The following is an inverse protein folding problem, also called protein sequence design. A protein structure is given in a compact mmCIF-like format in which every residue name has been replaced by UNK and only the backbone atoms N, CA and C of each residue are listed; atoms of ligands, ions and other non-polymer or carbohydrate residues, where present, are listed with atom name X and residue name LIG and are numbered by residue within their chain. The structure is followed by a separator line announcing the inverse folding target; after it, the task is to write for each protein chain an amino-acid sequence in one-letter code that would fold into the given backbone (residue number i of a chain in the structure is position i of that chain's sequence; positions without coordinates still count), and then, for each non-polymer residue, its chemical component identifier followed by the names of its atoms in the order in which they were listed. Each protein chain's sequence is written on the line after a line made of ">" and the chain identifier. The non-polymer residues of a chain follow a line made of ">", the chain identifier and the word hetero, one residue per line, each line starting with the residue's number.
data_IF_363576944264
#
_entry.id   IF_363576944264
#
_cell.length_a   1.000
_cell.length_b   1.000
_cell.length_c   1.000
_cell.angle_alpha   90.00
_cell.angle_beta   90.00
_cell.angle_gamma   90.00
#
_symmetry.space_group_name_H-M   'P 1'
#
loop_
_entity.id
_entity.type
_entity.pdbx_description
1 polymer ?
#
# COMPACT_ATOMS: atom_id res chain seq x y z
N UNK A 1 -37.00 -30.61 -30.23
CA UNK A 1 -36.86 -30.20 -29.03
C UNK A 1 -35.58 -29.85 -28.27
N UNK A 2 -34.82 -28.86 -28.82
CA UNK A 2 -33.62 -28.53 -28.74
C UNK A 2 -33.34 -28.46 -27.00
N UNK A 3 -32.16 -29.63 -26.83
CA UNK A 3 -31.82 -29.23 -24.61
C UNK A 3 -31.33 -27.78 -24.78
N UNK A 4 -31.55 -26.95 -24.41
CA UNK A 4 -30.89 -25.85 -23.56
C UNK A 4 -30.06 -27.23 -23.07
N UNK A 5 -28.61 -27.20 -22.88
CA UNK A 5 -27.42 -27.28 -22.04
C UNK A 5 -27.63 -26.01 -21.30
N UNK A 6 -27.75 -26.82 -19.92
CA UNK A 6 -27.73 -26.49 -18.61
C UNK A 6 -25.72 -25.02 -18.71
N UNK A 7 -26.40 -23.96 -18.69
CA UNK A 7 -24.88 -23.65 -18.70
C UNK A 7 -24.51 -23.74 -17.74
N UNK A 8 -23.07 -23.85 -16.87
CA UNK A 8 -22.37 -24.25 -16.15
C UNK A 8 -22.42 -23.27 -15.45
N UNK A 9 -22.68 -22.71 -13.53
CA UNK A 9 -22.88 -21.47 -13.39
C UNK A 9 -21.08 -21.71 -13.20
N UNK A 10 -20.63 -20.24 -13.91
CA UNK A 10 -19.43 -20.22 -13.41
C UNK A 10 -19.41 -19.45 -11.89
N UNK A 11 -18.69 -19.44 -11.14
CA UNK A 11 -18.73 -18.72 -10.00
C UNK A 11 -17.59 -18.15 -10.32
N UNK A 12 -17.82 -16.49 -10.47
CA UNK A 12 -16.93 -15.20 -10.74
C UNK A 12 -17.07 -14.04 -9.43
N UNK A 13 -15.62 -13.81 -9.64
CA UNK A 13 -15.01 -12.88 -8.40
C UNK A 13 -14.80 -11.66 -9.01
N UNK A 14 -14.92 -10.49 -8.44
CA UNK A 14 -14.67 -9.42 -8.78
C UNK A 14 -13.70 -8.58 -7.50
N UNK A 15 -12.43 -8.20 -7.78
CA UNK A 15 -11.15 -7.88 -6.59
C UNK A 15 -11.52 -6.37 -6.87
N UNK A 16 -12.44 -5.90 -5.88
CA UNK A 16 -12.52 -4.30 -5.51
C UNK A 16 -11.04 -3.31 -5.16
N UNK A 17 -10.63 -2.49 -5.79
CA UNK A 17 -9.53 -1.65 -5.01
C UNK A 17 -9.68 -0.19 -6.17
N UNK A 18 -10.10 0.94 -4.73
CA UNK A 18 -10.56 2.12 -5.17
C UNK A 18 -11.39 2.87 -5.84
N UNK A 19 -12.62 1.45 -5.96
CA UNK A 19 -13.99 1.75 -6.85
C UNK A 19 -14.60 2.59 -5.66
N UNK A 20 -14.57 2.70 -4.74
CA UNK A 20 -15.34 3.23 -3.79
C UNK A 20 -14.49 4.84 -2.91
N UNK A 21 -13.48 4.78 -3.66
CA UNK A 21 -12.21 5.50 -2.85
C UNK A 21 -12.51 7.04 -2.99
N UNK A 22 -13.55 7.51 -3.98
CA UNK A 22 -13.67 9.06 -3.88
C UNK A 22 -14.79 9.28 -3.35
N UNK A 23 -14.66 10.81 -2.48
CA UNK A 23 -15.48 11.11 -1.98
C UNK A 23 -16.49 11.82 -2.80
N UNK A 24 -17.94 11.53 -2.12
CA UNK A 24 -19.04 12.29 -3.06
C UNK A 24 -18.80 14.01 -3.51
N UNK A 25 -18.63 13.66 -4.33
CA UNK A 25 -19.03 15.41 -4.74
C UNK A 25 -20.00 16.42 -5.04
N UNK A 26 -20.94 15.37 -5.42
CA UNK A 26 -22.11 15.47 -6.35
C UNK A 26 -23.06 14.30 -6.51
N UNK A 27 -24.45 14.73 -6.04
CA UNK A 27 -24.74 14.05 -5.90
C UNK A 27 -25.48 13.22 -6.89
N UNK A 28 -26.07 14.08 -8.16
CA UNK A 28 -26.41 13.67 -9.09
C UNK A 28 -25.24 12.33 -10.15
N UNK A 29 -23.99 12.92 -9.64
CA UNK A 29 -23.07 12.37 -10.35
C UNK A 29 -22.92 10.88 -9.71
N UNK A 30 -22.86 10.86 -8.50
CA UNK A 30 -23.14 9.53 -7.46
C UNK A 30 -23.95 8.90 -7.86
N UNK A 31 -25.34 9.33 -8.44
CA UNK A 31 -26.23 8.47 -8.27
C UNK A 31 -26.13 8.05 -9.77
N UNK A 32 -25.87 8.54 -10.61
CA UNK A 32 -25.29 7.86 -12.00
C UNK A 32 -24.32 6.97 -11.75
N UNK A 33 -23.37 7.11 -11.15
CA UNK A 33 -21.90 6.36 -10.69
C UNK A 33 -22.53 4.64 -10.12
N UNK A 34 -23.09 5.30 -8.89
CA UNK A 34 -23.83 4.13 -8.38
C UNK A 34 -24.68 3.11 -9.09
N UNK A 35 -25.67 3.47 -9.98
CA UNK A 35 -26.54 2.34 -10.92
C UNK A 35 -25.48 2.22 -11.88
N UNK A 36 -24.27 2.64 -12.50
CA UNK A 36 -23.46 1.86 -13.12
C UNK A 36 -22.59 0.91 -12.10
N UNK A 37 -22.27 1.07 -11.18
CA UNK A 37 -21.64 0.05 -10.27
C UNK A 37 -22.45 -0.44 -9.90
N UNK A 38 -23.47 -0.59 -9.71
CA UNK A 38 -24.61 -2.27 -9.58
C UNK A 38 -24.67 -2.54 -10.07
N UNK A 39 -25.22 -2.42 -11.53
CA UNK A 39 -25.07 -2.90 -13.24
C UNK A 39 -24.20 -3.97 -13.37
N UNK A 40 -22.81 -3.04 -13.41
CA UNK A 40 -21.24 -4.24 -13.61
C UNK A 40 -21.50 -5.04 -12.12
N UNK A 41 -21.09 -4.89 -11.26
CA UNK A 41 -20.95 -5.45 -10.08
C UNK A 41 -22.30 -6.84 -9.69
N UNK A 42 -23.56 -6.46 -10.69
CA UNK A 42 -24.73 -7.88 -10.44
C UNK A 42 -23.99 -8.70 -11.23
N UNK A 43 -23.19 -9.15 -12.28
CA UNK A 43 -22.74 -9.88 -13.21
C UNK A 43 -22.02 -10.75 -12.13
N UNK A 44 -21.42 -10.35 -10.82
CA UNK A 44 -20.68 -11.12 -10.38
C UNK A 44 -21.02 -11.67 -8.73
N UNK A 45 -20.42 -12.68 -8.83
CA UNK A 45 -20.84 -13.76 -7.71
C UNK A 45 -20.29 -13.37 -6.24
N UNK A 46 -18.92 -12.88 -6.14
CA UNK A 46 -18.24 -12.05 -5.09
C UNK A 46 -18.05 -10.77 -5.35
N UNK A 47 -17.50 -10.04 -4.13
CA UNK A 47 -16.77 -9.18 -4.41
C UNK A 47 -15.40 -8.85 -2.89
N UNK A 48 -14.34 -9.19 -3.60
CA UNK A 48 -13.72 -9.19 -3.05
C UNK A 48 -12.87 -7.90 -2.85
N UNK A 49 -12.43 -7.45 -1.35
CA UNK A 49 -12.22 -5.97 -1.14
C UNK A 49 -10.61 -5.95 -0.04
N UNK A 50 -9.37 -5.35 -0.76
CA UNK A 50 -8.44 -5.43 -0.58
C UNK A 50 -8.24 -4.68 0.52
N UNK A 51 -9.31 -3.53 1.24
CA UNK A 51 -9.25 -2.62 2.48
C UNK A 51 -10.82 -2.72 3.03
N UNK A 52 -10.34 -3.04 4.29
CA UNK A 52 -11.36 -2.69 5.29
C UNK A 52 -12.59 -1.38 5.15
N UNK A 53 -11.39 0.11 4.96
CA UNK A 53 -12.18 0.89 5.03
C UNK A 53 -13.04 1.11 3.44
N UNK A 54 -12.49 0.73 2.74
CA UNK A 54 -13.21 0.84 1.04
C UNK A 54 -14.55 -0.22 1.50
N UNK A 55 -14.52 -1.87 1.95
CA UNK A 55 -15.55 -2.49 2.23
C UNK A 55 -16.95 -1.67 2.66
N UNK A 56 -15.99 -1.07 4.35
CA UNK A 56 -17.30 -0.42 4.99
C UNK A 56 -18.26 0.84 4.10
N UNK A 57 -16.79 1.64 3.41
CA UNK A 57 -17.81 2.52 2.67
C UNK A 57 -18.78 1.28 1.18
N UNK A 58 -18.22 0.79 0.73
CA UNK A 58 -19.39 0.03 -0.25
C UNK A 58 -20.67 -0.54 0.50
N UNK A 59 -20.65 -1.14 1.85
CA UNK A 59 -21.57 -1.34 2.63
C UNK A 59 -22.32 0.02 2.57
N UNK A 60 -22.02 1.52 2.81
CA UNK A 60 -23.09 2.40 2.83
C UNK A 60 -23.38 2.90 1.32
N UNK A 61 -22.75 2.49 0.48
CA UNK A 61 -23.18 2.93 -1.06
C UNK A 61 -24.12 1.85 -1.67
N UNK A 62 -23.96 0.88 -1.82
CA UNK A 62 -24.39 -0.26 -2.32
C UNK A 62 -25.08 -1.63 -1.08
N UNK A 63 -25.84 -1.02 0.05
CA UNK A 63 -25.76 -2.95 1.30
C UNK A 63 -26.51 -3.58 0.56
N UNK A 64 -27.25 -3.02 -0.46
CA UNK A 64 -28.09 -4.59 -1.30
C UNK A 64 -27.12 -5.90 -2.02
N UNK A 65 -25.86 -5.43 -1.83
CA UNK A 65 -24.74 -5.94 -2.08
C UNK A 65 -23.88 -7.03 -1.18
N UNK A 66 -24.32 -6.64 0.00
CA UNK A 66 -23.31 -6.54 1.40
C UNK A 66 -23.03 -8.43 1.58
N UNK A 67 -24.33 -9.06 1.02
CA UNK A 67 -23.90 -10.47 1.06
C UNK A 67 -22.81 -11.19 0.13
N UNK A 68 -22.24 -10.10 -0.86
CA UNK A 68 -20.97 -10.85 -1.47
C UNK A 68 -19.66 -10.17 -1.54
N UNK A 69 -19.80 -9.84 -0.43
CA UNK A 69 -18.54 -8.50 0.18
C UNK A 69 -18.10 -9.80 0.95
N UNK A 70 -16.46 -10.01 0.73
CA UNK A 70 -15.82 -10.39 1.30
C UNK A 70 -13.80 -9.66 1.02
N UNK A 71 -13.84 -9.47 2.83
CA UNK A 71 -12.31 -9.20 3.12
C UNK A 71 -11.11 -9.93 2.98
N UNK A 72 -10.05 -9.40 1.81
CA UNK A 72 -9.28 -10.32 1.88
C UNK A 72 -7.93 -9.33 1.92
N UNK A 73 -7.16 -9.42 2.57
CA UNK A 73 -5.91 -8.45 2.85
C UNK A 73 -4.64 -8.63 1.34
N UNK A 74 -4.70 -7.36 0.77
CA UNK A 74 -3.70 -7.63 0.19
C UNK A 74 -2.30 -8.26 0.55
N UNK A 75 -1.90 -9.17 -0.75
CA UNK A 75 -0.55 -10.55 0.03
C UNK A 75 0.61 -10.02 -0.97
N UNK A 76 1.29 -10.46 -0.39
CA UNK A 76 3.13 -10.16 -1.08
C UNK A 76 3.80 -11.71 -1.60
N UNK A 77 4.95 -11.56 -2.46
CA UNK A 77 5.38 -12.93 -2.18
C UNK A 77 6.71 -12.22 -1.30
N UNK A 78 6.42 -13.03 0.00
CA UNK A 78 7.28 -13.15 1.14
C UNK A 78 8.82 -13.93 0.80
N UNK A 79 8.52 -14.70 0.12
CA UNK A 79 9.94 -15.51 -0.58
C UNK A 79 10.97 -14.64 -1.25
N UNK A 80 10.22 -13.78 -2.17
CA UNK A 80 10.98 -13.12 -2.79
C UNK A 80 11.30 -11.84 -2.43
N UNK A 81 10.65 -11.06 -1.09
CA UNK A 81 10.71 -10.11 -0.51
C UNK A 81 11.12 -10.25 0.41
N UNK A 82 12.85 -10.79 0.57
CA UNK A 82 13.52 -11.26 1.76
C UNK A 82 14.36 -10.90 2.11
N UNK A 83 15.23 -10.02 3.10
CA UNK A 83 16.01 -9.50 3.38
C UNK A 83 17.09 -10.54 3.77
N UNK A 84 18.49 -10.00 3.28
CA UNK A 84 19.46 -11.03 2.87
C UNK A 84 20.53 -10.67 4.58
N UNK A 85 21.30 -12.15 5.09
CA UNK A 85 21.59 -11.99 6.43
C UNK A 85 22.71 -11.00 6.42
N UNK A 86 23.27 -10.39 5.62
CA UNK A 86 24.56 -9.51 5.44
C UNK A 86 24.14 -8.36 4.89
N UNK A 87 22.48 -8.29 4.87
CA UNK A 87 22.19 -6.73 4.50
C UNK A 87 22.37 -5.92 5.09
N UNK A 88 22.83 -4.17 5.27
CA UNK A 88 22.52 -3.57 6.22
C UNK A 88 22.68 -1.86 5.55
N UNK A 89 21.22 -1.16 6.14
CA UNK A 89 21.05 -0.03 5.25
C UNK A 89 21.44 1.11 5.86
N UNK A 90 21.90 2.32 5.08
CA UNK A 90 21.94 3.20 5.75
C UNK A 90 21.14 4.78 4.97
N UNK A 91 20.22 4.14 4.14
CA UNK A 91 19.45 5.28 3.37
C UNK A 91 18.09 5.08 3.87
N UNK A 92 17.09 6.44 3.21
CA UNK A 92 16.05 6.35 3.55
C UNK A 92 15.12 6.39 2.19
N UNK A 93 14.32 5.24 1.77
CA UNK A 93 13.56 4.77 0.74
C UNK A 93 12.49 5.79 0.53
N UNK A 94 12.15 6.35 -0.44
CA UNK A 94 11.05 6.34 -0.94
C UNK A 94 10.27 5.96 -1.95
N UNK A 95 9.23 4.87 -2.00
CA UNK A 95 8.58 4.82 -3.72
C UNK A 95 7.35 4.71 -3.85
N UNK A 96 6.97 5.43 -5.16
CA UNK A 96 5.61 5.38 -5.76
C UNK A 96 5.58 6.01 -6.74
N UNK A 97 4.46 6.19 -7.42
CA UNK A 97 4.47 6.74 -8.91
C UNK A 97 2.89 6.85 -9.13
N UNK A 98 1.96 6.38 -7.86
CA UNK A 98 0.55 6.76 -7.67
C UNK A 98 0.31 8.50 -7.54
N UNK A 99 -0.98 8.86 -7.94
CA UNK A 99 -1.31 10.61 -7.36
C UNK A 99 -1.67 10.88 -6.08
N UNK A 100 -1.36 9.84 -5.21
CA UNK A 100 -1.48 9.13 -3.92
C UNK A 100 -0.76 10.01 -3.11
N UNK A 101 0.58 9.71 -3.58
CA UNK A 101 1.64 10.18 -2.70
C UNK A 101 2.02 11.98 -2.97
N UNK A 102 2.75 12.36 -1.49
CA UNK A 102 3.18 14.04 -1.11
C UNK A 102 4.24 14.11 -1.83
N UNK A 103 4.33 14.12 -3.06
CA UNK A 103 5.86 14.22 -3.48
C UNK A 103 6.42 15.40 -2.79
N UNK A 104 5.30 16.37 -2.46
CA UNK A 104 6.40 17.87 -2.18
C UNK A 104 6.49 17.85 -1.04
N UNK A 105 6.01 17.35 -0.04
CA UNK A 105 6.57 16.91 1.49
C UNK A 105 7.79 15.69 1.62
N UNK A 106 7.66 14.55 0.50
CA UNK A 106 8.60 13.87 -0.02
C UNK A 106 9.95 14.77 0.02
N UNK A 107 10.12 15.72 -1.12
CA UNK A 107 11.31 16.28 -1.36
C UNK A 107 11.53 17.42 -0.01
N UNK A 108 10.38 18.03 0.60
CA UNK A 108 10.95 18.52 1.86
C UNK A 108 11.48 18.31 2.93
N UNK A 109 10.66 17.25 3.53
CA UNK A 109 11.25 16.39 3.79
C UNK A 109 13.19 15.94 4.31
N UNK A 110 14.01 15.80 2.61
CA UNK A 110 14.61 15.53 2.26
C UNK A 110 15.58 16.88 2.55
N UNK A 111 15.30 17.90 2.16
CA UNK A 111 15.66 19.34 1.93
C UNK A 111 16.04 19.55 3.53
N UNK A 112 15.16 19.11 4.93
CA UNK A 112 15.59 19.49 6.04
C UNK A 112 16.04 18.39 6.76
N UNK A 113 16.53 17.18 5.92
CA UNK A 113 17.64 16.33 6.62
C UNK A 113 18.55 16.15 5.82
N UNK A 114 19.21 17.29 5.51
CA UNK A 114 20.37 17.27 4.63
C UNK A 114 21.55 16.09 5.32
N UNK A 115 21.60 15.61 6.73
CA UNK A 115 22.55 14.59 7.24
C UNK A 115 22.08 13.36 6.69
N UNK A 116 21.10 12.98 6.27
CA UNK A 116 20.71 11.61 5.52
C UNK A 116 20.45 11.31 3.89
N UNK A 117 20.67 10.10 3.78
CA UNK A 117 21.10 9.79 2.18
C UNK A 117 19.52 9.30 2.10
N UNK A 118 18.55 9.85 0.89
CA UNK A 118 17.43 9.39 0.59
C UNK A 118 17.47 8.83 -1.05
N UNK A 119 16.83 7.89 -0.93
CA UNK A 119 16.50 7.25 -2.60
C UNK A 119 15.09 7.27 -2.76
N UNK A 120 14.69 8.35 -3.95
CA UNK A 120 13.72 8.24 -4.59
C UNK A 120 13.62 7.79 -5.73
N UNK A 121 12.74 6.61 -5.99
CA UNK A 121 12.10 5.77 -7.20
C UNK A 121 11.09 6.43 -7.45
N UNK A 122 10.67 6.91 -8.09
CA UNK A 122 9.72 7.47 -9.26
C UNK A 122 9.82 7.94 -10.40
N UNK A 123 8.86 8.45 -11.65
CA UNK A 123 8.63 9.09 -12.30
C UNK A 123 7.91 10.28 -12.38
N UNK A 124 7.24 10.63 -10.88
CA UNK A 124 6.44 12.06 -10.88
C UNK A 124 7.55 13.10 -10.18
N UNK A 125 8.60 12.97 -10.11
CA UNK A 125 9.50 13.67 -9.46
C UNK A 125 10.91 14.05 -10.94
N UNK A 126 11.00 15.01 -11.21
CA UNK A 126 12.01 15.24 -12.27
C UNK A 126 12.78 15.71 -12.14
N UNK A 127 14.49 16.03 -12.60
CA UNK A 127 15.61 16.63 -12.45
C UNK A 127 15.65 17.68 -12.37
N UNK A 128 14.30 18.83 -13.36
CA UNK A 128 14.18 20.03 -12.98
C UNK A 128 13.62 20.45 -11.44
N UNK A 129 13.51 19.63 -10.81
CA UNK A 129 12.81 19.42 -9.04
C UNK A 129 13.88 19.72 -8.49
N UNK A 130 14.54 20.78 -7.97
CA UNK A 130 15.35 21.44 -7.23
C UNK A 130 15.45 20.65 -6.11
N UNK A 131 16.04 19.16 -6.38
CA UNK A 131 16.45 18.12 -5.28
C UNK A 131 17.74 18.46 -4.84
N UNK A 132 17.59 18.37 -3.34
CA UNK A 132 18.82 18.55 -2.28
C UNK A 132 19.93 17.67 -2.85
N UNK A 133 21.25 17.58 -2.57
CA UNK A 133 22.44 16.99 -2.62
C UNK A 133 22.12 15.59 -2.25
N UNK A 134 21.77 15.32 -1.05
CA UNK A 134 21.21 14.19 -0.33
C UNK A 134 20.46 12.88 -0.73
N UNK A 135 20.13 13.73 -2.32
CA UNK A 135 18.97 12.53 -2.63
C UNK A 135 19.34 12.22 -3.80
N UNK A 136 19.35 10.73 -4.44
CA UNK A 136 19.59 9.92 -5.40
C UNK A 136 17.99 10.25 -6.23
N UNK A 137 17.78 9.98 -6.78
CA UNK A 137 16.36 10.07 -7.88
C UNK A 137 16.84 8.78 -8.94
N UNK A 138 15.89 8.18 -8.71
CA UNK A 138 16.05 6.58 -9.99
C UNK A 138 14.71 6.67 -10.37
N UNK A 139 14.61 6.66 -11.96
CA UNK A 139 13.38 7.17 -12.75
C UNK A 139 12.77 5.90 -12.59
N UNK A 140 11.40 5.27 -12.01
CA UNK A 140 10.86 3.98 -11.89
C UNK A 140 9.92 4.24 -12.40
N UNK A 141 9.08 3.61 -13.10
CA UNK A 141 7.94 3.33 -13.65
C UNK A 141 7.59 1.84 -13.98
N UNK A 142 5.90 1.37 -13.56
CA UNK A 142 5.94 0.25 -13.76
C UNK A 142 5.81 -0.30 -15.18
N UNK A 143 4.79 0.57 -16.37
CA UNK A 143 4.73 0.23 -16.89
C UNK A 143 6.02 0.50 -18.23
N UNK A 144 6.90 1.43 -17.97
CA UNK A 144 8.40 0.76 -18.53
C UNK A 144 9.52 -0.07 -18.45
N UNK A 145 9.48 -1.02 -17.20
CA UNK A 145 10.33 -1.85 -17.17
C UNK A 145 11.82 -1.31 -16.79
N UNK A 146 11.41 0.14 -16.43
CA UNK A 146 12.71 0.68 -15.94
C UNK A 146 13.72 0.04 -14.69
N UNK A 147 12.74 -0.10 -14.00
CA UNK A 147 13.55 -1.55 -12.75
C UNK A 147 13.24 -3.09 -13.00
N UNK A 148 13.74 -3.82 -12.53
CA UNK A 148 12.82 -4.68 -12.13
C UNK A 148 13.02 -5.15 -10.76
N UNK A 149 12.24 -5.88 -10.10
CA UNK A 149 11.52 -6.36 -8.88
C UNK A 149 12.95 -7.00 -8.08
N UNK A 150 14.01 -7.30 -8.48
CA UNK A 150 15.39 -7.57 -8.11
C UNK A 150 16.23 -6.14 -7.54
N UNK A 151 16.20 -5.12 -8.78
CA UNK A 151 17.01 -3.63 -8.32
C UNK A 151 15.91 -3.07 -7.46
N UNK A 152 14.32 -3.12 -7.54
CA UNK A 152 13.93 -2.64 -6.15
C UNK A 152 13.88 -2.96 -4.59
N UNK A 153 14.12 -4.57 -5.02
CA UNK A 153 14.79 -5.44 -3.65
C UNK A 153 15.81 -4.49 -2.79
N UNK A 154 17.17 -4.44 -3.88
CA UNK A 154 18.02 -4.54 -3.35
C UNK A 154 18.38 -2.97 -2.88
N UNK A 155 17.62 -1.91 -3.52
CA UNK A 155 17.16 -0.48 -2.86
C UNK A 155 16.77 -0.87 -1.34
N UNK A 156 15.69 -2.05 -0.93
CA UNK A 156 14.97 -1.99 0.24
C UNK A 156 16.10 -2.71 1.40
N UNK A 157 17.41 -3.48 0.34
CA UNK A 157 18.42 -4.19 1.17
C UNK A 157 19.50 -2.72 1.64
N UNK A 158 19.82 -1.87 1.04
CA UNK A 158 20.34 -0.96 1.30
C UNK A 158 19.57 0.60 2.28
N UNK A 159 18.18 -0.11 2.59
CA UNK A 159 17.64 0.89 3.36
C UNK A 159 17.77 0.68 4.48
N UNK A 160 17.45 1.89 5.64
CA UNK A 160 17.41 2.04 7.19
C UNK A 160 16.25 1.53 7.46
N UNK A 161 15.41 2.73 6.54
CA UNK A 161 13.61 3.51 6.67
C UNK A 161 13.34 3.38 5.53
N UNK A 162 11.79 3.01 5.67
CA UNK A 162 11.35 3.48 4.39
C UNK A 162 9.76 4.97 4.68
N UNK A 163 9.89 5.84 4.23
CA UNK A 163 9.09 6.79 4.29
C UNK A 163 7.86 6.75 3.17
N UNK A 164 6.71 6.87 3.35
CA UNK A 164 5.15 6.86 2.85
C UNK A 164 4.55 7.70 3.23
N UNK A 165 5.14 9.14 2.57
CA UNK A 165 4.02 10.54 2.56
C UNK A 165 2.44 10.68 2.03
N UNK A 166 1.93 10.33 2.02
CA UNK A 166 0.58 10.63 1.59
C UNK A 166 -0.37 11.73 1.53
N UNK A 167 -0.58 12.31 0.52
CA UNK A 167 -2.03 13.05 0.52
C UNK A 167 -3.55 12.62 1.73
N UNK A 168 -4.21 13.04 2.20
CA UNK A 168 -5.56 12.74 2.85
C UNK A 168 -6.44 11.91 1.33
N UNK A 169 -7.09 10.97 1.75
CA UNK A 169 -7.75 9.91 0.62
C UNK A 169 -8.61 9.02 1.05
N UNK A 170 -9.83 8.12 0.33
CA UNK A 170 -10.09 7.15 0.88
C UNK A 170 -9.50 5.83 -0.20
N UNK A 171 -8.44 6.43 -0.97
CA UNK A 171 -8.09 5.43 -1.62
C UNK A 171 -7.05 4.40 -1.07
N UNK A 172 -6.78 3.27 -0.62
CA UNK A 172 -5.77 2.64 -0.15
C UNK A 172 -4.73 2.56 -1.32
N UNK A 173 -3.42 3.49 -1.03
CA UNK A 173 -2.22 3.86 -1.42
C UNK A 173 -1.02 3.56 -0.40
N UNK A 174 0.31 2.99 -1.22
CA UNK A 174 1.30 2.34 -0.03
C UNK A 174 1.41 1.11 0.52
N UNK A 175 0.28 0.80 0.18
CA UNK A 175 -0.31 -0.76 0.42
C UNK A 175 1.37 -1.78 -0.05
N UNK A 176 1.33 -2.05 -1.14
CA UNK A 176 3.00 -3.15 -1.12
C UNK A 176 3.62 -2.55 -0.90
N UNK A 177 3.84 -1.06 -1.23
CA UNK A 177 5.26 -0.62 -0.95
C UNK A 177 5.58 -1.29 0.81
N UNK A 178 5.10 -0.81 1.41
CA UNK A 178 4.87 -0.92 2.76
C UNK A 178 4.75 -2.10 3.06
N UNK A 179 4.34 -3.10 2.80
CA UNK A 179 3.99 -4.55 2.54
C UNK A 179 5.93 -5.52 2.51
N UNK A 180 6.16 -4.53 1.65
CA UNK A 180 7.18 -5.29 0.73
C UNK A 180 8.70 -4.81 1.73
N UNK A 181 8.60 -3.36 2.22
CA UNK A 181 9.66 -3.11 3.06
C UNK A 181 9.49 -3.98 4.81
N UNK A 182 8.27 -3.61 5.27
CA UNK A 182 8.13 -4.55 6.41
C UNK A 182 8.60 -6.27 6.21
N UNK A 183 8.88 -6.78 5.02
CA UNK A 183 8.92 -8.57 4.62
C UNK A 183 10.55 -8.19 4.44
N UNK A 184 10.72 -6.79 4.06
CA UNK A 184 12.73 -6.54 3.84
C UNK A 184 13.45 -6.36 5.15
N UNK A 185 12.31 -6.46 6.28
CA UNK A 185 12.70 -6.05 7.63
C UNK A 185 13.31 -4.38 7.55
N UNK A 186 12.55 -3.45 7.02
CA UNK A 186 12.66 -2.65 6.91
C UNK A 186 11.55 -1.14 7.64
N UNK A 187 11.76 -0.87 8.70
CA UNK A 187 10.85 -0.55 8.97
C UNK A 187 9.62 1.09 8.41
N UNK A 188 8.92 1.05 8.68
CA UNK A 188 7.69 1.91 7.75
C UNK A 188 7.12 3.27 8.43
N UNK A 189 7.37 4.53 7.93
CA UNK A 189 6.90 5.48 8.29
C UNK A 189 5.54 5.61 7.21
N UNK A 190 4.34 5.78 7.42
CA UNK A 190 3.42 5.81 6.38
C UNK A 190 2.33 7.30 7.14
N UNK A 191 2.00 7.94 6.56
CA UNK A 191 0.85 9.28 6.65
C UNK A 191 -0.53 7.90 6.90
N UNK A 192 -1.14 8.12 8.00
CA UNK A 192 -2.33 8.16 8.35
C UNK A 192 -3.08 8.81 7.90
N UNK A 193 -4.20 8.15 6.91
CA UNK A 193 -5.31 8.37 6.01
C UNK A 193 -6.60 8.04 6.23
N UNK A 194 -7.40 8.58 5.58
CA UNK A 194 -8.94 7.43 5.28
C UNK A 194 -9.01 6.22 5.08
N UNK A 195 -7.53 6.32 4.04
CA UNK A 195 -7.61 4.99 2.88
C UNK A 195 -6.97 4.21 3.35
N UNK A 196 -6.09 4.16 4.70
CA UNK A 196 -5.37 3.01 5.11
C UNK A 196 -6.12 1.60 5.31
N UNK A 197 -5.78 0.98 4.49
CA UNK A 197 -6.18 -0.79 4.71
C UNK A 197 -6.86 -1.16 5.26
N UNK A 198 -6.04 -1.34 6.53
CA UNK A 198 -6.55 -2.11 7.82
C UNK A 198 -5.81 -1.52 9.66
N UNK A 199 -6.05 -0.54 9.63
CA UNK A 199 -5.48 0.40 10.83
C UNK A 199 -6.03 -0.73 11.90
N UNK A 200 -6.52 -1.24 12.14
CA UNK A 200 -6.75 -2.44 12.99
C UNK A 200 -5.66 -3.47 13.54
N UNK A 201 -5.15 -3.99 12.60
CA UNK A 201 -4.69 -5.21 12.29
C UNK A 201 -3.13 -4.27 12.17
N UNK A 202 -2.82 -2.98 12.31
CA UNK A 202 -0.94 -2.65 12.23
C UNK A 202 -1.61 -1.88 13.98
N UNK A 203 -0.29 -2.49 14.98
CA UNK A 203 -0.17 -1.48 15.97
C UNK A 203 0.95 -0.22 15.97
N UNK A 204 0.73 0.89 16.42
CA UNK A 204 1.32 2.03 16.11
C UNK A 204 3.00 1.88 17.06
N UNK A 205 3.99 1.90 16.58
CA UNK A 205 5.27 2.06 16.90
C UNK A 205 5.87 0.26 17.47
N UNK A 206 4.51 -0.65 17.20
CA UNK A 206 5.14 -2.09 16.65
C UNK A 206 5.25 -2.42 16.15
N UNK A 207 4.41 -2.29 15.02
CA UNK A 207 4.40 -3.36 13.36
C UNK A 207 4.90 -1.99 12.46
N UNK A 208 4.53 -1.03 12.64
CA UNK A 208 4.90 0.28 11.85
C UNK A 208 4.93 1.65 12.46
N UNK A 209 5.48 3.12 12.01
CA UNK A 209 4.72 4.16 11.99
C UNK A 209 3.84 5.32 11.61
N UNK A 210 2.87 5.04 12.78
CA UNK A 210 2.02 5.94 11.91
C UNK A 210 2.09 7.65 11.96
N UNK A 211 2.17 8.60 10.90
CA UNK A 211 2.20 9.83 10.60
C UNK A 211 0.93 10.43 11.26
N UNK A 212 0.28 10.57 12.21
CA UNK A 212 -0.68 10.64 12.74
C UNK A 212 -1.11 12.53 12.43
N UNK A 213 -0.03 12.84 13.29
CA UNK A 213 0.40 14.48 12.40
C UNK A 213 1.11 14.51 11.17
N UNK A 214 0.82 14.63 10.43
CA UNK A 214 1.19 14.46 8.97
C UNK A 214 2.23 15.97 8.31
N UNK A 215 2.04 16.89 9.52
CA UNK A 215 3.30 18.05 9.45
C UNK A 215 4.09 17.88 9.11
N UNK A 216 5.24 18.38 7.96
CA UNK A 216 6.44 18.39 8.15
C UNK A 216 7.52 18.41 8.77
N UNK A 217 7.28 19.25 9.86
CA UNK A 217 8.24 19.34 11.30
C UNK A 217 8.03 17.86 12.29
N UNK A 218 6.56 17.46 12.05
CA UNK A 218 6.66 15.86 12.87
C UNK A 218 7.54 15.18 11.84
N UNK A 219 7.33 15.15 10.68
CA UNK A 219 8.19 13.78 9.91
C UNK A 219 9.27 14.08 10.29
N UNK A 220 10.28 15.18 10.14
CA UNK A 220 11.52 15.37 10.50
C UNK A 220 12.09 15.63 12.13
N UNK A 221 11.20 15.24 12.43
CA UNK A 221 11.14 14.91 14.05
C UNK A 221 11.51 13.61 14.44
N UNK A 222 10.59 12.81 13.99
CA UNK A 222 10.35 11.15 13.71
C UNK A 222 11.77 10.44 13.55
N UNK A 223 11.80 11.14 11.87
CA UNK A 223 12.89 10.54 11.47
C UNK A 223 13.80 10.71 12.13
N UNK A 224 14.33 11.96 12.54
CA UNK A 224 15.52 12.00 13.45
C UNK A 224 15.75 11.56 14.57
N UNK A 225 14.31 11.27 15.14
CA UNK A 225 14.49 10.26 16.61
C UNK A 225 14.86 8.82 16.19
N UNK A 226 14.42 8.38 15.31
CA UNK A 226 14.10 6.85 15.23
C UNK A 226 15.17 6.58 14.01
N UNK A 227 16.32 7.06 13.72
CA UNK A 227 17.34 6.93 12.94
C UNK A 227 18.64 6.78 13.95
N UNK A 228 18.30 7.48 14.87
CA UNK A 228 19.21 7.42 16.12
C UNK A 228 18.64 5.81 16.95
N UNK A 229 17.74 5.76 17.20
CA UNK A 229 17.44 4.67 17.97
C UNK A 229 17.27 3.23 16.91
N UNK A 230 18.29 2.39 16.90
CA UNK A 230 18.25 1.22 16.64
C UNK A 230 17.64 0.03 16.76
N UNK A 231 17.64 0.06 18.23
CA UNK A 231 16.92 -1.40 19.18
C UNK A 231 15.37 -1.12 18.93
N UNK A 232 14.87 0.48 18.83
CA UNK A 232 13.62 0.36 18.12
C UNK A 232 13.22 0.17 16.93
N UNK A 233 13.83 0.41 15.97
CA UNK A 233 14.19 0.10 14.59
C UNK A 233 14.58 -1.45 14.49
N UNK A 234 15.00 -2.16 15.38
CA UNK A 234 15.26 -3.41 15.11
C UNK A 234 14.03 -4.52 15.62
N UNK A 235 13.22 -3.43 16.66
CA UNK A 235 12.09 -3.97 17.58
C UNK A 235 10.60 -3.93 16.47
N UNK A 236 10.73 -3.41 15.63
CA UNK A 236 9.85 -2.66 14.48
C UNK A 236 10.11 -3.22 13.30
N UNK A 237 10.89 -3.69 12.72
CA UNK A 237 11.53 -4.72 11.50
C UNK A 237 10.95 -6.11 11.89
N UNK A 238 11.37 -6.47 12.94
CA UNK A 238 10.79 -7.87 13.60
C UNK A 238 9.34 -8.30 13.74
N UNK A 239 8.48 -7.32 14.83
CA UNK A 239 7.40 -7.61 14.56
C UNK A 239 6.16 -7.35 13.25
N UNK A 240 7.22 -6.08 12.33
CA UNK A 240 6.61 -5.86 11.28
C UNK A 240 6.57 -7.37 10.34
N UNK A 241 7.69 -8.18 9.98
CA UNK A 241 8.21 -9.08 9.54
C UNK A 241 7.32 -10.16 10.25
N UNK A 242 7.17 -10.87 11.46
CA UNK A 242 6.60 -11.42 11.47
C UNK A 242 5.03 -11.36 11.11
N UNK A 243 4.51 -10.08 11.15
CA UNK A 243 3.16 -10.15 10.86
C UNK A 243 3.08 -10.41 9.35
N UNK A 244 4.11 -10.01 8.76
CA UNK A 244 3.85 -10.20 7.23
C UNK A 244 3.67 -11.36 6.82
N UNK A 245 4.91 -12.38 7.65
CA UNK A 245 4.61 -13.67 7.71
C UNK A 245 3.72 -14.55 7.76
N UNK A 246 3.06 -14.12 8.72
CA UNK A 246 1.70 -14.85 9.66
C UNK A 246 0.56 -14.34 8.33
N UNK A 247 0.09 -13.33 7.74
CA UNK A 247 -0.99 -12.32 7.64
C UNK A 247 -1.12 -12.53 6.30
N UNK A 248 0.02 -11.70 5.72
CA UNK A 248 0.45 -11.48 4.43
C UNK A 248 0.74 -11.41 2.76
N UNK A 249 0.77 -13.05 3.11
CA UNK A 249 1.54 -13.84 2.23
C UNK A 249 0.64 -14.17 0.98
N UNK A 250 1.41 -14.83 0.05
CA UNK A 250 0.56 -14.71 -1.14
C UNK A 250 -0.26 -16.46 -1.16
N UNK A 251 0.50 -17.61 -0.36
CA UNK A 251 0.44 -18.44 -0.41
C UNK A 251 -1.39 -18.45 0.80
N UNK A 252 -1.83 -17.15 1.59
CA UNK A 252 -2.50 -17.53 2.62
C UNK A 252 -3.60 -16.55 1.47
N UNK A 253 -3.31 -15.85 0.57
CA UNK A 253 -4.34 -14.68 -0.34
C UNK A 253 -4.62 -15.79 -1.17
N UNK A 254 -4.09 -16.90 -1.59
CA UNK A 254 -4.81 -17.86 -2.74
C UNK A 254 -5.57 -18.65 -1.74
N UNK A 255 -5.12 -18.96 -0.48
CA UNK A 255 -6.34 -19.95 0.44
C UNK A 255 -7.70 -19.17 1.11
N UNK A 256 -7.38 -18.55 0.88
CA UNK A 256 -8.31 -17.43 0.99
C UNK A 256 -9.21 -16.97 -0.30
N UNK A 257 -8.53 -16.93 -1.32
CA UNK A 257 -9.56 -16.74 -2.75
C UNK A 257 -9.97 -17.93 -2.90
N UNK A 258 -9.89 -19.05 -2.66
CA UNK A 258 -9.72 -20.55 -3.15
C UNK A 258 -11.05 -20.50 -2.22
N UNK A 259 -11.35 -20.46 -1.02
CA UNK A 259 -12.40 -20.42 -0.05
C UNK A 259 -13.64 -19.81 -0.66
N UNK A 260 -13.54 -18.35 -1.20
CA UNK A 260 -14.48 -17.36 -1.62
C UNK A 260 -14.75 -18.26 -2.91
N UNK A 261 -14.10 -19.07 -3.94
CA UNK A 261 -14.84 -19.45 -5.07
C UNK A 261 -15.17 -21.01 -4.67
N UNK A 262 -15.38 -21.41 -3.54
CA UNK A 262 -15.55 -22.92 -3.58
C UNK A 262 -14.92 -23.63 -4.26
N UNK A 263 -13.37 -23.50 -4.30
CA UNK A 263 -12.42 -24.69 -5.31
C UNK A 263 -11.46 -25.33 -3.74
#
# INVERSE_FOLDING_TARGET
>A
IRKIKKKKKINSLFIVMGLFAKERRNYLIDFIQSKFIRLLLKEFNNLVFLSKNELEEAKNRIPDFENKFTYIPFAIDTKFWNKSETASGDKILFIGNDGRRDYKKTIDIAKNLPEFKFVFITSQIIKEDKLSSNVELIEGHWNLSKLTDIEIRNYYEEAKLTIIPLVDSFQPSGQSVALQSMSMEVPVLISETKGFWDKNDFIQKKDLIFMEDNSLNNWVEVIKELYKNENLLKEISNNAKEKIDNNYRLETFYERLKKVLDL
#
